data_IF_444988415315
#
_entry.id   IF_444988415315
#
_cell.length_a   1.000
_cell.length_b   1.000
_cell.length_c   1.000
_cell.angle_alpha   90.00
_cell.angle_beta   90.00
_cell.angle_gamma   90.00
#
_symmetry.space_group_name_H-M   'P 1'
#
loop_
_entity.id
_entity.type
_entity.pdbx_description
1 polymer ?
#
# COMPACT_ATOMS: atom_id res chain seq x y z
N UNK A 1 -19.02 61.19 3.66
CA UNK A 1 -19.73 60.14 2.64
C UNK A 1 -21.01 59.55 3.63
N UNK A 2 -21.88 60.25 4.91
CA UNK A 2 -23.15 60.26 5.34
C UNK A 2 -23.11 59.32 6.39
N UNK A 3 -22.44 58.31 6.46
CA UNK A 3 -22.36 57.52 7.58
C UNK A 3 -22.65 57.82 9.33
N UNK A 4 -23.66 57.38 10.19
CA UNK A 4 -23.36 57.90 11.51
C UNK A 4 -21.98 57.78 12.23
N UNK A 5 -21.34 58.69 12.86
CA UNK A 5 -19.62 58.52 13.63
C UNK A 5 -20.22 57.64 14.64
N UNK A 6 -21.14 57.42 15.10
CA UNK A 6 -21.49 56.23 16.52
C UNK A 6 -21.45 54.78 15.95
N UNK A 7 -21.83 54.37 14.33
CA UNK A 7 -22.06 53.54 13.65
C UNK A 7 -20.70 53.27 13.83
N UNK A 8 -19.70 54.08 12.55
CA UNK A 8 -18.17 53.89 12.31
C UNK A 8 -17.15 53.91 13.78
N UNK A 9 -17.63 54.02 14.77
CA UNK A 9 -16.66 54.04 16.19
C UNK A 9 -16.94 52.84 16.47
N UNK A 10 -18.15 52.37 17.05
CA UNK A 10 -18.69 50.95 17.16
C UNK A 10 -17.93 49.98 16.07
N UNK A 11 -17.90 49.83 15.21
CA UNK A 11 -17.04 48.96 13.66
C UNK A 11 -15.94 49.05 14.06
N UNK A 12 -15.21 50.31 14.25
CA UNK A 12 -13.50 50.21 14.53
C UNK A 12 -13.29 49.83 16.17
N UNK A 13 -13.77 49.98 16.88
CA UNK A 13 -13.82 49.15 18.66
C UNK A 13 -13.83 47.74 18.25
N UNK A 14 -14.75 47.20 17.20
CA UNK A 14 -15.16 45.75 17.26
C UNK A 14 -13.82 45.21 16.43
N UNK A 15 -13.40 45.65 15.44
CA UNK A 15 -12.32 45.34 14.68
C UNK A 15 -10.83 45.45 15.40
N UNK A 16 -10.81 46.36 16.34
CA UNK A 16 -9.62 45.95 17.53
C UNK A 16 -9.46 45.55 17.94
N UNK A 17 -11.08 44.99 18.87
CA UNK A 17 -10.96 43.93 19.40
C UNK A 17 -10.93 42.81 19.23
N UNK A 18 -11.47 42.94 17.53
CA UNK A 18 -11.12 41.61 16.70
C UNK A 18 -9.43 41.28 16.25
N UNK A 19 -8.64 42.45 16.17
CA UNK A 19 -7.79 42.15 15.45
C UNK A 19 -6.21 41.70 17.33
N UNK A 20 -6.48 42.30 18.09
CA UNK A 20 -5.89 41.94 19.88
C UNK A 20 -6.60 40.15 19.65
N UNK A 21 -7.45 39.62 19.30
CA UNK A 21 -7.85 38.13 18.92
C UNK A 21 -7.76 37.60 17.69
N UNK A 22 -7.58 38.02 16.78
CA UNK A 22 -7.51 37.66 15.34
C UNK A 22 -6.03 36.62 14.88
N UNK A 23 -5.20 36.85 15.68
CA UNK A 23 -4.46 35.64 15.66
C UNK A 23 -3.57 35.53 16.99
N UNK A 24 -4.02 33.98 17.54
CA UNK A 24 -3.74 33.61 18.68
C UNK A 24 -2.32 33.15 18.64
N UNK A 25 -1.06 33.96 19.14
CA UNK A 25 0.22 33.83 19.07
C UNK A 25 0.77 32.29 19.77
N UNK A 26 -0.18 31.18 20.65
CA UNK A 26 0.11 30.30 20.79
C UNK A 26 0.22 29.31 20.07
N UNK A 27 -1.32 29.56 19.38
CA UNK A 27 -1.45 28.25 18.23
C UNK A 27 -0.73 28.63 16.75
N UNK A 28 -0.57 29.77 16.45
CA UNK A 28 0.43 30.40 15.61
C UNK A 28 2.17 29.57 16.10
N UNK A 29 3.30 29.61 17.13
CA UNK A 29 3.86 28.95 17.68
C UNK A 29 4.04 28.06 17.85
N UNK A 30 2.63 27.00 17.54
CA UNK A 30 2.90 25.66 18.02
C UNK A 30 2.76 25.12 16.50
N UNK A 31 1.87 25.68 15.80
CA UNK A 31 1.62 25.35 13.86
C UNK A 31 3.48 25.76 13.02
N UNK A 32 3.86 26.63 13.77
CA UNK A 32 5.19 26.69 13.47
C UNK A 32 6.34 26.07 13.29
N UNK A 33 6.12 25.74 14.78
CA UNK A 33 6.98 24.54 15.55
C UNK A 33 7.08 23.03 14.56
N UNK A 34 5.31 22.45 14.39
CA UNK A 34 5.49 21.69 13.77
C UNK A 34 5.55 21.91 12.32
N UNK A 35 5.14 23.10 11.67
CA UNK A 35 5.93 23.61 10.21
C UNK A 35 7.54 23.20 9.88
N UNK A 36 8.00 23.55 11.01
CA UNK A 36 9.51 23.52 10.74
C UNK A 36 10.00 22.08 10.83
N UNK A 37 9.49 22.00 11.73
CA UNK A 37 9.46 20.09 11.66
C UNK A 37 9.48 19.12 10.32
N UNK A 38 7.93 19.62 10.09
CA UNK A 38 8.46 18.62 9.03
C UNK A 38 8.79 18.95 7.54
N UNK A 39 9.34 20.81 7.64
CA UNK A 39 10.20 21.26 6.58
C UNK A 39 11.79 20.68 6.74
N UNK A 40 12.05 20.40 8.46
CA UNK A 40 13.83 19.75 8.11
C UNK A 40 13.22 18.45 7.94
N UNK A 41 12.35 17.41 7.81
CA UNK A 41 12.30 15.88 7.64
C UNK A 41 12.07 15.54 6.13
N UNK A 42 11.78 16.88 5.53
CA UNK A 42 11.39 16.81 4.13
C UNK A 42 12.92 17.26 3.20
N UNK A 43 13.79 18.05 4.01
CA UNK A 43 14.94 18.54 3.59
C UNK A 43 16.00 17.45 3.58
N UNK A 44 16.12 16.50 4.99
CA UNK A 44 17.01 15.36 5.41
C UNK A 44 16.84 14.22 5.22
N UNK A 45 15.48 13.95 5.26
CA UNK A 45 15.03 12.90 5.06
C UNK A 45 14.05 12.72 3.90
N UNK A 46 13.60 13.21 2.70
CA UNK A 46 12.66 13.60 1.44
C UNK A 46 12.43 12.34 1.19
N UNK A 47 12.99 11.05 0.69
CA UNK A 47 12.23 9.73 0.68
C UNK A 47 11.42 9.04 1.82
N UNK A 48 11.62 9.25 3.08
CA UNK A 48 11.12 8.87 4.02
C UNK A 48 10.05 9.47 4.07
N UNK A 49 10.01 10.87 4.04
CA UNK A 49 9.02 12.01 4.76
C UNK A 49 7.86 12.21 3.50
N UNK A 50 8.16 11.54 2.63
CA UNK A 50 7.10 11.33 1.29
C UNK A 50 6.30 9.90 1.29
N UNK A 51 7.10 8.79 1.82
CA UNK A 51 6.83 8.07 2.31
C UNK A 51 5.80 8.05 2.97
N UNK A 52 6.41 8.35 4.01
CA UNK A 52 5.01 8.38 5.34
C UNK A 52 4.00 9.64 4.79
N UNK A 53 4.14 10.26 4.02
CA UNK A 53 2.94 11.32 3.68
C UNK A 53 2.11 10.45 2.85
N UNK A 54 2.23 9.77 1.46
CA UNK A 54 1.78 8.97 0.49
C UNK A 54 1.00 7.72 1.86
N UNK A 55 1.52 7.01 2.80
CA UNK A 55 0.97 6.37 3.52
C UNK A 55 0.05 6.86 4.08
N UNK A 56 0.16 8.30 4.89
CA UNK A 56 -1.24 8.66 5.36
C UNK A 56 -2.09 9.32 4.45
N UNK A 57 -1.89 8.87 3.06
CA UNK A 57 -3.07 9.82 1.71
C UNK A 57 -3.29 8.28 1.12
N UNK A 58 -3.01 7.32 1.41
CA UNK A 58 -3.31 6.30 0.50
C UNK A 58 -4.56 5.88 -0.29
N UNK A 59 -5.43 6.54 0.85
CA UNK A 59 -6.97 6.10 0.37
C UNK A 59 -7.57 7.59 -0.88
N UNK A 60 -6.35 8.62 -1.07
CA UNK A 60 -6.65 9.66 -1.70
C UNK A 60 -5.82 9.54 -3.18
N UNK A 61 -5.89 9.03 -4.03
CA UNK A 61 -5.39 8.47 -5.32
C UNK A 61 -4.88 9.98 -5.84
N UNK A 62 -5.71 11.03 -6.06
CA UNK A 62 -5.22 12.63 -6.93
C UNK A 62 -4.09 12.87 -6.01
N UNK A 63 -4.41 12.70 -4.48
CA UNK A 63 -3.09 13.37 -3.85
C UNK A 63 -1.74 12.03 -3.90
N UNK A 64 -1.89 11.04 -4.26
CA UNK A 64 -0.81 10.55 -4.51
C UNK A 64 -0.22 10.18 -5.40
N UNK A 65 -1.18 10.83 -6.64
CA UNK A 65 -0.10 11.44 -8.18
C UNK A 65 0.76 12.62 -7.51
N UNK A 66 -0.20 13.45 -7.10
CA UNK A 66 0.72 14.99 -6.75
C UNK A 66 1.51 14.80 -6.03
N UNK A 67 1.96 13.90 -5.54
CA UNK A 67 3.15 13.33 -4.16
C UNK A 67 4.51 12.31 -5.35
N UNK A 68 3.62 11.44 -5.80
CA UNK A 68 4.29 10.97 -7.41
C UNK A 68 5.24 12.03 -7.74
N UNK A 69 4.20 13.28 -8.70
CA UNK A 69 4.91 13.85 -9.72
C UNK A 69 6.06 15.07 -8.85
N UNK A 70 5.88 15.50 -7.21
CA UNK A 70 6.85 15.96 -6.16
C UNK A 70 8.03 15.09 -6.00
N UNK A 71 7.75 13.63 -5.84
CA UNK A 71 8.56 13.07 -5.79
C UNK A 71 9.94 12.91 -7.24
N UNK A 72 9.16 12.74 -8.28
CA UNK A 72 9.98 12.94 -9.50
C UNK A 72 10.64 14.45 -9.58
N UNK A 73 9.96 15.34 -9.30
CA UNK A 73 10.57 16.92 -9.28
C UNK A 73 12.10 16.58 -8.22
N UNK A 74 11.75 15.86 -7.18
CA UNK A 74 13.25 15.53 -5.80
C UNK A 74 14.23 14.64 -6.66
N UNK A 75 14.08 14.28 -7.58
CA UNK A 75 14.96 12.60 -8.44
C UNK A 75 14.90 11.78 -7.10
N UNK A 76 13.44 11.54 -6.68
CA UNK A 76 13.21 10.08 -5.92
C UNK A 76 12.35 9.42 -6.88
N UNK A 77 13.08 8.12 -6.89
CA UNK A 77 12.38 6.93 -7.86
C UNK A 77 11.10 6.71 -6.69
N UNK A 78 9.78 6.53 -7.50
CA UNK A 78 8.85 5.92 -6.98
C UNK A 78 8.33 4.02 -8.04
N UNK A 79 8.51 3.48 -7.12
CA UNK A 79 8.47 1.54 -7.61
C UNK A 79 7.04 1.31 -7.77
N UNK A 80 6.67 0.30 -8.42
CA UNK A 80 5.53 -0.25 -8.55
C UNK A 80 5.68 -1.18 -7.27
N UNK A 81 3.91 -1.82 -6.83
CA UNK A 81 3.71 -2.81 -5.55
C UNK A 81 4.43 -4.14 -6.11
N UNK A 82 4.86 -4.81 -5.27
CA UNK A 82 6.11 -6.05 -5.47
C UNK A 82 6.08 -6.73 -3.97
N UNK A 83 5.25 -7.82 -3.91
CA UNK A 83 5.22 -8.98 -2.81
C UNK A 83 5.98 -9.27 -2.46
N UNK A 84 7.59 -9.28 -2.79
CA UNK A 84 8.05 -9.48 -2.04
C UNK A 84 9.32 -8.35 -1.13
N UNK A 85 8.94 -6.87 -2.00
CA UNK A 85 8.91 -5.63 -1.44
C UNK A 85 9.00 -4.76 -1.21
N UNK A 86 7.64 -4.95 -0.99
CA UNK A 86 6.88 -3.89 -0.32
C UNK A 86 6.00 -4.19 0.84
N UNK A 87 6.27 -2.84 1.60
CA UNK A 87 5.71 -2.68 3.15
C UNK A 87 3.96 -2.71 2.86
N UNK A 88 3.47 -2.79 4.01
CA UNK A 88 1.67 -2.71 4.21
C UNK A 88 1.41 -1.46 3.45
N UNK A 89 2.34 0.09 3.85
CA UNK A 89 2.32 1.55 3.44
C UNK A 89 3.48 1.60 2.45
N UNK A 90 3.56 2.97 2.03
CA UNK A 90 4.42 2.99 1.36
C UNK A 90 5.59 3.28 2.24
N UNK A 91 6.98 2.57 1.55
CA UNK A 91 7.96 2.31 2.44
C UNK A 91 9.45 2.81 1.35
N UNK A 92 10.60 3.16 1.38
CA UNK A 92 11.69 3.27 1.42
C UNK A 92 13.09 1.78 1.62
N UNK A 93 13.75 1.68 0.38
CA UNK A 93 14.09 0.60 0.12
C UNK A 93 15.76 1.41 0.09
N UNK A 94 16.33 -0.06 0.46
CA UNK A 94 17.75 0.04 0.95
C UNK A 94 18.70 1.36 -0.18
N UNK A 95 18.28 1.24 -1.49
CA UNK A 95 18.85 2.29 -2.65
C UNK A 95 17.92 3.76 -2.45
N UNK A 96 17.17 3.97 -1.39
CA UNK A 96 16.40 5.31 -1.53
C UNK A 96 15.55 5.63 -1.96
N UNK A 97 14.70 4.58 -2.60
CA UNK A 97 13.39 4.73 -3.73
C UNK A 97 12.09 4.15 -2.63
N UNK A 98 10.89 4.91 -3.02
CA UNK A 98 10.03 4.57 -2.44
C UNK A 98 9.46 3.35 -3.52
N UNK A 99 8.86 2.89 -2.61
CA UNK A 99 8.27 0.95 -2.99
C UNK A 99 7.18 1.68 -2.61
N UNK A 100 5.62 1.33 -3.24
CA UNK A 100 4.47 1.23 -3.29
C UNK A 100 4.00 0.32 -2.56
N UNK A 101 2.67 0.85 -1.48
CA UNK A 101 2.24 -0.04 -0.10
C UNK A 101 1.22 -0.76 -0.72
N UNK A 102 1.69 -2.09 -0.18
CA UNK A 102 0.14 -3.32 -0.70
C UNK A 102 -0.99 -2.87 -0.29
N UNK A 103 -0.92 -2.01 0.90
CA UNK A 103 -2.31 -1.61 1.59
C UNK A 103 -3.28 -0.17 0.49
N UNK A 104 -2.14 0.25 -0.51
CA UNK A 104 -2.47 1.25 -1.53
C UNK A 104 -3.07 1.00 -2.43
N UNK A 105 -3.20 -0.26 -3.16
CA UNK A 105 -3.48 -1.49 -4.11
C UNK A 105 -4.79 -1.51 -4.21
N UNK A 106 -5.80 -0.77 -5.00
CA UNK A 106 -7.24 -0.58 -5.17
C UNK A 106 -7.85 -2.00 -4.76
N UNK A 107 -8.66 -3.02 -4.11
CA UNK A 107 -9.16 -3.99 -3.68
C UNK A 107 -8.24 -4.27 -3.00
N UNK A 108 -6.92 -4.67 -2.51
CA UNK A 108 -6.21 -5.11 -1.37
C UNK A 108 -6.52 -4.43 -0.26
N UNK A 109 -6.99 -4.89 0.89
CA UNK A 109 -7.33 -4.57 2.14
C UNK A 109 -6.59 -4.83 2.76
N UNK A 110 -6.17 -4.08 4.42
CA UNK A 110 -5.01 -3.97 5.41
C UNK A 110 -4.71 -4.99 5.67
N UNK A 111 -5.82 -5.90 6.30
CA UNK A 111 -5.26 -7.36 6.63
C UNK A 111 -5.18 -8.63 5.86
N UNK A 112 -5.32 -8.40 3.76
CA UNK A 112 -4.12 -9.05 3.18
C UNK A 112 -3.17 -8.36 2.72
N UNK A 113 -2.97 -6.86 3.14
CA UNK A 113 -1.40 -6.45 2.99
C UNK A 113 -0.28 -7.12 4.38
N UNK A 114 -1.02 -6.89 5.40
CA UNK A 114 -0.26 -7.19 6.69
C UNK A 114 0.47 -8.65 6.38
N UNK A 115 -0.88 -9.88 6.07
CA UNK A 115 -1.09 -10.99 6.05
C UNK A 115 0.72 -11.60 5.18
N UNK A 116 0.34 -10.89 3.83
CA UNK A 116 1.69 -10.53 2.60
C UNK A 116 2.98 -9.96 3.49
N UNK A 117 2.43 -9.58 4.02
CA UNK A 117 4.41 -8.99 4.55
C UNK A 117 4.94 -9.67 5.51
N UNK A 118 3.81 -10.32 6.40
CA UNK A 118 4.16 -10.77 7.88
C UNK A 118 4.42 -12.78 7.37
N UNK A 119 3.83 -12.79 6.71
CA UNK A 119 4.66 -14.09 6.00
C UNK A 119 5.58 -14.23 5.43
N UNK A 120 5.95 -13.03 4.41
CA UNK A 120 7.42 -13.35 4.01
C UNK A 120 8.84 -12.65 5.19
N UNK A 121 8.02 -11.46 6.21
CA UNK A 121 8.97 -11.39 7.37
C UNK A 121 9.20 -12.50 7.85
N UNK A 122 8.26 -13.57 8.24
CA UNK A 122 8.09 -15.05 9.13
C UNK A 122 9.20 -16.12 8.17
N UNK A 123 9.16 -16.94 6.77
CA UNK A 123 9.70 -17.38 5.96
C UNK A 123 10.43 -17.10 5.29
N UNK A 124 10.85 -15.84 4.91
CA UNK A 124 11.63 -15.30 3.81
C UNK A 124 10.88 -14.68 2.76
N UNK A 125 11.66 -14.60 1.55
CA UNK A 125 11.13 -13.96 0.09
C UNK A 125 10.28 -14.98 -0.11
N UNK A 126 9.33 -14.96 -1.24
CA UNK A 126 8.64 -15.80 -1.93
C UNK A 126 9.43 -16.10 -3.35
N UNK A 127 9.25 -17.89 -3.68
CA UNK A 127 10.26 -18.05 -4.60
C UNK A 127 9.40 -18.10 -5.80
N UNK A 128 8.97 -17.99 -5.83
CA UNK A 128 7.51 -17.87 -7.07
C UNK A 128 5.99 -17.99 -6.57
N UNK A 129 5.75 -18.03 -7.86
CA UNK A 129 3.70 -17.19 -7.85
C UNK A 129 3.07 -19.12 -6.83
N UNK A 130 3.89 -19.99 -6.74
CA UNK A 130 3.61 -21.24 -6.42
C UNK A 130 3.46 -21.52 -5.05
N UNK A 131 4.83 -20.82 -4.32
CA UNK A 131 5.43 -20.88 -3.08
C UNK A 131 3.85 -19.68 -2.75
N UNK A 132 4.15 -18.47 -3.57
CA UNK A 132 3.18 -17.27 -2.64
C UNK A 132 1.89 -18.17 -2.55
N UNK A 133 1.28 -18.82 -3.37
CA UNK A 133 0.04 -19.24 -2.70
C UNK A 133 0.05 -20.26 -1.77
N UNK A 134 0.62 -21.20 -2.00
CA UNK A 134 0.91 -22.13 -1.13
C UNK A 134 1.11 -21.56 0.64
N UNK A 135 1.55 -20.67 0.78
CA UNK A 135 2.26 -19.91 2.06
C UNK A 135 1.20 -18.85 2.52
N UNK A 136 0.22 -18.08 1.52
CA UNK A 136 -0.35 -17.00 2.20
C UNK A 136 -2.04 -17.77 2.21
N UNK A 137 -2.39 -16.92 3.10
CA UNK A 137 -3.93 -17.21 3.77
C UNK A 137 -4.87 -16.59 2.82
N UNK A 138 -5.59 -17.95 1.89
CA UNK A 138 -6.09 -17.37 0.77
C UNK A 138 -7.91 -16.76 1.37
N UNK A 139 -7.71 -16.93 2.42
CA UNK A 139 -9.16 -16.05 3.39
C UNK A 139 -8.84 -14.95 3.25
N UNK A 140 -7.30 -14.49 3.61
CA UNK A 140 -6.85 -12.97 3.75
C UNK A 140 -7.11 -12.38 2.57
N UNK A 141 -5.77 -13.27 1.60
CA UNK A 141 -5.62 -12.53 0.32
C UNK A 141 -6.84 -13.40 -0.46
N UNK A 142 -7.75 -12.95 -0.60
CA UNK A 142 -8.93 -13.60 -1.51
C UNK A 142 -8.61 -13.87 -3.35
N UNK A 143 -9.18 -14.23 -3.77
CA UNK A 143 -8.98 -14.10 -5.29
C UNK A 143 -9.27 -12.57 -6.00
N UNK A 144 -9.80 -11.80 -5.44
CA UNK A 144 -10.04 -10.50 -5.63
C UNK A 144 -8.61 -9.92 -5.12
N UNK A 145 -8.31 -9.50 -4.38
CA UNK A 145 -6.49 -9.70 -3.90
C UNK A 145 -5.54 -10.18 -4.49
N UNK A 146 -5.90 -11.73 -4.94
CA UNK A 146 -4.86 -11.58 -6.26
C UNK A 146 -4.90 -11.08 -7.27
N UNK A 147 -5.89 -11.44 -7.85
CA UNK A 147 -6.29 -10.53 -9.43
C UNK A 147 -5.42 -9.07 -9.14
N UNK A 148 -5.91 -7.84 -7.86
CA UNK A 148 -5.59 -6.55 -7.96
C UNK A 148 -3.70 -6.73 -8.11
N UNK A 149 -3.24 -7.66 -7.07
CA UNK A 149 -1.96 -7.78 -7.22
C UNK A 149 -1.03 -7.95 -8.69
N UNK A 150 -1.81 -8.95 -9.57
CA UNK A 150 -1.41 -9.04 -10.84
C UNK A 150 -1.51 -7.94 -11.40
N UNK A 151 -2.81 -7.19 -11.52
CA UNK A 151 -3.21 -6.54 -12.69
C UNK A 151 -2.43 -4.95 -11.96
N UNK A 152 -2.04 -4.68 -10.93
CA UNK A 152 -0.99 -4.00 -10.23
C UNK A 152 0.22 -3.68 -10.60
N UNK A 153 1.25 -5.17 -11.13
CA UNK A 153 2.33 -5.77 -11.01
C UNK A 153 3.04 -6.13 -9.90
N UNK A 154 2.64 -6.87 -8.86
CA UNK A 154 2.53 -6.92 -7.76
C UNK A 154 3.49 -8.29 -7.64
N UNK A 155 2.82 -9.05 -8.58
CA UNK A 155 3.70 -10.58 -9.15
C UNK A 155 4.22 -10.60 -10.36
N UNK A 156 4.80 -8.84 -10.48
CA UNK A 156 6.37 -8.89 -11.47
C UNK A 156 7.74 -9.81 -11.37
N UNK A 157 7.91 -9.52 -10.13
CA UNK A 157 9.11 -10.36 -9.46
C UNK A 157 9.17 -11.87 -9.69
N UNK A 158 7.99 -12.51 -10.30
CA UNK A 158 7.62 -13.57 -10.28
C UNK A 158 8.03 -14.02 -11.94
N UNK A 159 8.12 -13.21 -12.78
CA UNK A 159 8.49 -13.23 -14.45
C UNK A 159 7.71 -13.54 -15.12
N UNK A 160 6.08 -13.39 -14.83
CA UNK A 160 4.72 -14.03 -15.08
C UNK A 160 4.22 -12.81 -15.91
N UNK A 161 3.90 -12.52 -17.12
CA UNK A 161 2.98 -11.36 -17.87
C UNK A 161 1.56 -11.62 -16.95
N UNK A 162 1.55 -10.16 -17.08
CA UNK A 162 -0.32 -9.75 -15.95
C UNK A 162 -0.88 -10.36 -17.23
N UNK A 163 -1.29 -10.03 -18.48
CA UNK A 163 -2.02 -11.02 -19.23
C UNK A 163 -2.44 -12.54 -18.68
N UNK A 164 -1.21 -13.16 -18.41
CA UNK A 164 -1.45 -15.09 -18.22
C UNK A 164 -2.05 -15.26 -17.14
N UNK A 165 -1.95 -14.27 -16.15
CA UNK A 165 -3.04 -14.34 -15.32
C UNK A 165 -4.52 -14.51 -15.08
N UNK A 166 -5.02 -13.68 -16.06
CA UNK A 166 -6.30 -13.61 -17.19
C UNK A 166 -6.54 -14.69 -18.39
N UNK A 167 -5.67 -15.40 -18.68
CA UNK A 167 -5.32 -16.72 -20.08
C UNK A 167 -6.39 -17.32 -19.19
N UNK A 168 -7.23 -17.94 -20.76
CA UNK A 168 -8.10 -19.08 -20.24
C UNK A 168 -7.36 -20.39 -20.43
N UNK A 169 -7.54 -21.67 -20.02
CA UNK A 169 -7.26 -22.95 -20.07
C UNK A 169 -8.29 -23.65 -21.31
N UNK A 170 -7.95 -24.89 -21.75
CA UNK A 170 -8.59 -25.58 -22.68
C UNK A 170 -10.29 -25.79 -22.23
N UNK A 171 -10.46 -25.73 -20.97
CA UNK A 171 -12.06 -26.08 -20.50
C UNK A 171 -12.69 -24.13 -20.20
N UNK A 172 -11.65 -23.55 -20.36
CA UNK A 172 -12.24 -21.74 -20.55
C UNK A 172 -12.22 -21.06 -18.78
N UNK A 173 -11.35 -21.91 -18.27
CA UNK A 173 -11.68 -21.28 -16.79
C UNK A 173 -10.14 -20.34 -16.91
N UNK A 174 -10.52 -19.16 -16.60
CA UNK A 174 -8.84 -18.42 -16.45
C UNK A 174 -8.34 -19.23 -15.19
N UNK A 175 -6.90 -19.05 -15.73
CA UNK A 175 -5.65 -19.33 -14.37
C UNK A 175 -5.69 -18.89 -13.25
N UNK A 176 -6.29 -17.78 -12.97
CA UNK A 176 -6.10 -16.86 -11.35
C UNK A 176 -6.99 -17.71 -10.82
N UNK A 177 -8.00 -18.30 -11.37
CA UNK A 177 -9.51 -19.05 -10.70
C UNK A 177 -8.86 -20.40 -10.09
N UNK A 178 -7.72 -20.94 -11.55
CA UNK A 178 -6.82 -22.11 -11.49
C UNK A 178 -5.93 -21.81 -10.01
N UNK A 179 -5.36 -21.01 -9.67
CA UNK A 179 -4.40 -20.89 -8.95
C UNK A 179 -5.26 -20.87 -7.64
N UNK A 180 -6.11 -20.32 -7.51
CA UNK A 180 -6.92 -20.09 -6.07
C UNK A 180 -7.44 -21.63 -5.52
N UNK A 181 -8.01 -22.28 -6.75
CA UNK A 181 -8.38 -23.73 -6.64
C UNK A 181 -7.03 -25.08 -5.71
N UNK A 182 -5.83 -24.57 -7.07
CA UNK A 182 -4.61 -24.85 -6.02
C UNK A 182 -4.32 -24.68 -4.91
N UNK A 183 -4.51 -24.10 -4.19
CA UNK A 183 -3.76 -22.89 -3.06
C UNK A 183 -5.00 -24.00 -1.84
N UNK A 184 -5.92 -23.48 -2.21
CA UNK A 184 -7.28 -24.23 -1.41
C UNK A 184 -6.84 -26.37 -1.13
N UNK A 185 -6.74 -26.84 -2.58
CA UNK A 185 -6.22 -27.99 -2.19
C UNK A 185 -4.80 -28.31 -1.58
N UNK A 186 -3.99 -27.37 -2.19
CA UNK A 186 -2.92 -27.76 -1.08
C UNK A 186 -2.56 -27.61 0.47
N UNK A 187 -3.47 -26.51 0.62
CA UNK A 187 -3.59 -25.93 2.50
C UNK A 187 -4.57 -27.40 3.08
N UNK A 188 -5.35 -27.69 2.04
CA UNK A 188 -6.47 -29.22 3.05
C UNK A 188 -5.79 -29.94 2.85
N UNK A 189 -4.54 -30.61 2.12
CA UNK A 189 -4.08 -31.47 1.83
C UNK A 189 -2.87 -31.54 3.21
N UNK A 190 -1.97 -30.56 3.38
CA UNK A 190 -1.35 -29.73 4.25
C UNK A 190 -2.05 -30.36 5.54
N UNK A 191 -3.14 -29.23 5.79
CA UNK A 191 -3.76 -29.89 6.97
C UNK A 191 -3.74 -31.04 7.46
N UNK A 192 -4.73 -31.72 6.23
CA UNK A 192 -4.64 -33.38 6.06
C UNK A 192 -3.67 -34.20 6.64
N UNK A 193 -2.71 -34.02 6.27
CA UNK A 193 -1.18 -34.45 6.34
C UNK A 193 -0.70 -34.33 7.90
N UNK A 194 -0.88 -32.96 8.34
CA UNK A 194 -0.38 -32.52 9.77
C UNK A 194 -1.22 -33.36 10.68
N UNK A 195 -2.37 -33.93 10.72
CA UNK A 195 -3.46 -34.62 10.95
C UNK A 195 -3.22 -35.97 10.83
N UNK A 196 -2.32 -36.39 10.05
CA UNK A 196 -1.56 -38.31 10.14
C UNK A 196 -1.23 -38.17 10.75
N UNK A 197 -1.18 -39.39 11.52
CA UNK A 197 -0.02 -40.17 12.55
C UNK A 197 0.84 -40.48 11.98
N UNK A 198 1.14 -40.30 10.72
CA UNK A 198 2.37 -41.01 10.06
C UNK A 198 2.67 -40.21 8.89
N UNK A 199 2.82 -38.32 9.44
CA UNK A 199 3.50 -37.49 8.62
C UNK A 199 4.33 -37.97 7.54
N UNK A 200 3.82 -37.93 6.62
CA UNK A 200 4.69 -37.69 5.68
C UNK A 200 4.84 -36.31 5.11
N UNK A 201 6.02 -35.72 5.32
CA UNK A 201 6.11 -34.07 4.88
C UNK A 201 5.84 -33.66 3.65
N UNK A 202 5.69 -34.49 2.25
CA UNK A 202 5.50 -34.02 1.10
C UNK A 202 4.39 -34.76 0.47
N UNK A 203 3.64 -32.90 0.55
CA UNK A 203 2.37 -32.46 -0.03
C UNK A 203 2.42 -32.32 -1.85
N UNK A 204 2.36 -33.72 -2.35
CA UNK A 204 2.08 -33.78 -3.57
C UNK A 204 0.79 -33.31 -4.33
N UNK A 205 0.59 -31.81 -4.60
CA UNK A 205 -1.00 -31.29 -5.31
C UNK A 205 0.35 -30.56 -6.25
N UNK A 206 -0.59 -31.21 -8.30
CA UNK A 206 0.50 -30.97 -9.02
C UNK A 206 -0.08 -29.19 -9.22
N UNK A 207 1.04 -28.41 -9.78
CA UNK A 207 0.90 -27.29 -10.27
C UNK A 207 0.21 -27.26 -11.51
N UNK A 208 -0.79 -26.05 -11.87
CA UNK A 208 -1.57 -25.82 -12.62
C UNK A 208 -0.25 -25.13 -13.71
N UNK A 209 -0.54 -25.09 -14.83
CA UNK A 209 0.32 -25.17 -16.12
C UNK A 209 -0.16 -23.27 -16.32
N UNK A 210 0.94 -22.49 -16.14
CA UNK A 210 0.81 -21.34 -16.69
C UNK A 210 0.64 -20.87 -18.08
N UNK A 211 -0.61 -20.14 -18.53
CA UNK A 211 -0.93 -19.93 -19.87
C UNK A 211 0.01 -19.37 -20.74
N UNK A 212 0.17 -19.74 -21.97
CA UNK A 212 2.03 -18.88 -22.93
C UNK A 212 0.79 -17.91 -23.68
#
# INVERSE_FOLDING_TARGET
NGHDPKVLEKIWSDWEKFASYAFNKSHATCYSWVAYQTAYMKAHYPAEYMAALMTRRFSQITEIQKLMEECKAMNISTLGPDVNESFVGFGVNGEGEIRFGLSAIKGMGGAAAEAIVQEREKNGPYKDLFDFIQRISLKDVNRKGLESLALSGGFDCFGIKREDYFGKNNKGEMFLDTLVRYGQQYQLAKQQAANSLFGEDDVEVSTPPIPK
#
